data_IF_668142046416
#
_entry.id   IF_668142046416
#
_cell.length_a   1.000
_cell.length_b   1.000
_cell.length_c   1.000
_cell.angle_alpha   90.00
_cell.angle_beta   90.00
_cell.angle_gamma   90.00
#
_symmetry.space_group_name_H-M   'P 1'
#
loop_
_entity.id
_entity.type
_entity.pdbx_description
1 polymer ?
#
# COMPACT_ATOMS: atom_id res chain seq x y z
N UNK A 1 -17.99 -16.35 -23.23
CA UNK A 1 -18.24 -14.99 -23.09
C UNK A 1 -18.91 -14.70 -21.74
N UNK A 2 -18.74 -14.40 -20.46
CA UNK A 2 -19.24 -13.96 -19.71
C UNK A 2 -20.70 -12.80 -20.04
N UNK A 3 -21.53 -13.32 -20.53
CA UNK A 3 -22.32 -12.16 -21.25
C UNK A 3 -23.25 -11.37 -19.58
N UNK A 4 -22.72 -10.55 -18.89
CA UNK A 4 -23.47 -10.14 -17.46
C UNK A 4 -22.82 -10.83 -16.29
N UNK A 5 -21.43 -10.61 -15.72
CA UNK A 5 -21.17 -11.94 -15.15
C UNK A 5 -21.84 -10.92 -13.48
N UNK A 6 -21.69 -11.86 -12.07
CA UNK A 6 -23.01 -11.18 -11.63
C UNK A 6 -21.69 -9.98 -10.77
N UNK A 7 -22.22 -9.11 -10.35
CA UNK A 7 -21.81 -7.86 -9.91
C UNK A 7 -21.25 -8.01 -8.39
N UNK A 8 -20.85 -8.50 -8.11
CA UNK A 8 -19.83 -9.57 -7.15
C UNK A 8 -18.63 -9.73 -7.72
N UNK A 9 -18.42 -10.59 -8.15
CA UNK A 9 -17.89 -11.25 -9.22
C UNK A 9 -17.34 -10.02 -9.87
N UNK A 10 -17.63 -9.22 -10.23
CA UNK A 10 -16.96 -7.77 -11.14
C UNK A 10 -16.46 -7.10 -10.16
N UNK A 11 -17.04 -6.73 -8.88
CA UNK A 11 -16.22 -5.79 -7.89
C UNK A 11 -14.55 -6.85 -7.45
N UNK A 12 -14.69 -8.18 -7.31
CA UNK A 12 -14.03 -8.67 -6.96
C UNK A 12 -12.89 -8.73 -7.72
N UNK A 13 -12.98 -8.97 -9.08
CA UNK A 13 -11.91 -8.75 -10.58
C UNK A 13 -11.30 -7.24 -10.26
N UNK A 14 -12.54 -6.29 -10.22
CA UNK A 14 -11.97 -4.76 -9.77
C UNK A 14 -10.74 -4.67 -9.23
N UNK A 15 -11.64 -4.99 -7.66
CA UNK A 15 -10.65 -4.98 -6.34
C UNK A 15 -9.01 -5.32 -6.63
N UNK A 16 -9.06 -6.59 -7.29
CA UNK A 16 -8.04 -7.56 -7.62
C UNK A 16 -7.27 -7.00 -8.96
N UNK A 17 -7.63 -6.27 -9.83
CA UNK A 17 -6.71 -5.81 -10.78
C UNK A 17 -6.23 -4.75 -10.36
N UNK A 18 -7.01 -3.47 -9.31
CA UNK A 18 -6.26 -2.32 -8.78
C UNK A 18 -5.19 -2.92 -7.39
N UNK A 19 -5.40 -3.80 -6.67
CA UNK A 19 -4.78 -4.15 -5.81
C UNK A 19 -3.48 -4.74 -5.93
N UNK A 20 -3.77 -5.61 -7.40
CA UNK A 20 -2.37 -5.70 -8.12
C UNK A 20 -1.06 -4.78 -8.94
N UNK A 21 -2.19 -3.59 -9.41
CA UNK A 21 -1.73 -2.53 -9.79
C UNK A 21 -1.25 -1.30 -8.91
N UNK A 22 -1.52 -1.19 -7.77
CA UNK A 22 -1.07 -0.60 -6.71
C UNK A 22 0.53 -1.31 -6.20
N UNK A 23 0.31 -2.80 -5.94
CA UNK A 23 1.70 -3.39 -5.96
C UNK A 23 2.87 -3.18 -6.47
N UNK A 24 2.39 -3.24 -7.86
CA UNK A 24 3.70 -2.87 -8.98
C UNK A 24 3.54 -2.06 -9.19
N UNK A 25 3.39 -0.26 -8.91
CA UNK A 25 3.43 0.88 -9.09
C UNK A 25 4.44 1.15 -7.88
N UNK A 26 3.56 0.95 -6.75
CA UNK A 26 4.38 1.11 -5.34
C UNK A 26 6.21 0.34 -5.59
N UNK A 27 6.19 -0.77 -6.05
CA UNK A 27 7.60 -1.27 -6.02
C UNK A 27 8.40 -0.71 -7.38
N UNK A 28 7.74 -0.25 -8.43
CA UNK A 28 8.51 0.16 -9.72
C UNK A 28 8.78 1.60 -8.97
N UNK A 29 8.04 2.47 -8.61
CA UNK A 29 8.07 3.60 -7.46
C UNK A 29 9.22 3.53 -6.17
N UNK A 30 9.03 2.74 -5.69
CA UNK A 30 10.37 2.14 -4.58
C UNK A 30 11.38 1.70 -5.15
N UNK A 31 11.64 0.97 -6.12
CA UNK A 31 12.67 0.64 -6.81
C UNK A 31 13.57 2.00 -7.03
N UNK A 32 12.64 2.72 -7.93
CA UNK A 32 13.59 4.16 -8.39
C UNK A 32 13.97 4.76 -7.01
N UNK A 33 13.06 5.17 -6.42
CA UNK A 33 13.50 6.49 -5.01
C UNK A 33 14.34 5.72 -3.97
N UNK A 34 14.37 4.30 -3.81
CA UNK A 34 14.67 3.48 -2.83
C UNK A 34 16.27 3.32 -2.97
N UNK A 35 16.77 3.88 -3.57
CA UNK A 35 18.46 4.00 -4.37
C UNK A 35 19.72 3.74 -3.56
N UNK A 36 19.16 4.15 -1.89
CA UNK A 36 20.63 3.67 -1.21
C UNK A 36 20.88 2.09 -0.74
N UNK A 37 19.58 1.16 -0.02
CA UNK A 37 19.38 -0.15 -0.21
C UNK A 37 20.06 -0.72 -1.53
N UNK A 38 20.44 -0.51 -2.58
CA UNK A 38 20.43 -1.25 -3.81
C UNK A 38 21.66 -1.74 -3.48
N UNK A 39 22.92 -1.35 -2.89
CA UNK A 39 24.12 -1.24 -2.79
C UNK A 39 24.49 -2.63 -1.34
N UNK A 40 23.69 -2.69 -1.21
CA UNK A 40 23.88 -3.79 0.17
C UNK A 40 22.50 -5.08 0.09
N UNK A 41 23.11 -6.21 -0.01
CA UNK A 41 22.08 -7.53 -0.34
C UNK A 41 21.42 -7.52 0.52
N UNK A 42 21.89 -7.04 2.02
CA UNK A 42 20.87 -7.83 3.33
C UNK A 42 20.13 -6.89 3.39
N UNK A 43 20.60 -5.46 3.13
CA UNK A 43 19.54 -4.21 3.17
C UNK A 43 18.12 -4.89 2.15
N UNK A 44 18.84 -4.96 1.16
CA UNK A 44 17.77 -5.50 -0.07
C UNK A 44 16.58 -6.41 0.25
N UNK A 45 16.90 -7.08 0.50
CA UNK A 45 16.60 -8.48 1.55
C UNK A 45 15.36 -8.07 2.21
N UNK A 46 15.70 -7.00 3.02
CA UNK A 46 14.70 -6.72 4.44
C UNK A 46 13.86 -5.21 4.21
N UNK A 47 14.33 -4.34 2.75
CA UNK A 47 13.62 -3.96 2.38
C UNK A 47 12.30 -4.92 1.53
N UNK A 48 12.49 -5.85 0.52
CA UNK A 48 11.67 -6.57 0.06
C UNK A 48 10.99 -7.38 1.37
N UNK A 49 11.46 -7.32 2.45
CA UNK A 49 10.02 -8.21 3.27
C UNK A 49 9.19 -7.33 3.88
N UNK A 50 9.36 -6.00 4.05
CA UNK A 50 9.01 -4.86 4.23
C UNK A 50 8.06 -4.44 3.49
N UNK A 51 8.57 -4.07 2.46
CA UNK A 51 7.61 -3.71 1.08
C UNK A 51 6.45 -5.25 1.39
N UNK A 52 6.58 -6.65 1.23
CA UNK A 52 5.50 -7.94 1.30
C UNK A 52 4.48 -7.37 2.47
N UNK A 53 5.40 -6.90 3.69
CA UNK A 53 4.34 -6.85 5.13
C UNK A 53 3.21 -5.69 4.93
N UNK A 54 3.28 -5.16 3.86
CA UNK A 54 2.25 -3.82 3.55
C UNK A 54 0.92 -4.71 3.20
N UNK A 55 1.25 -6.16 2.64
CA UNK A 55 -0.03 -6.74 2.00
C UNK A 55 0.04 -8.28 2.89
N UNK A 56 -1.17 -8.68 3.20
CA UNK A 56 -1.83 -9.60 4.02
C UNK A 56 -1.43 -10.66 3.50
N UNK A 57 -1.32 -10.84 2.46
CA UNK A 57 -0.50 -12.20 1.74
C UNK A 57 0.94 -12.37 2.09
N UNK A 58 1.72 -11.07 2.17
CA UNK A 58 2.59 -11.29 2.62
C UNK A 58 3.65 -11.72 0.87
N UNK A 59 3.09 -11.18 0.09
CA UNK A 59 3.66 -11.37 -1.27
C UNK A 59 3.17 -10.15 -2.32
N UNK A 60 4.15 -10.16 -2.87
CA UNK A 60 4.93 -8.79 -4.10
C UNK A 60 3.76 -9.40 -5.53
N UNK A 61 3.46 -10.10 -5.69
CA UNK A 61 3.05 -11.08 -6.79
C UNK A 61 1.94 -11.95 -6.64
N UNK A 62 0.79 -11.77 -6.18
CA UNK A 62 -0.24 -12.78 -6.48
C UNK A 62 -1.13 -13.03 -7.17
N UNK A 63 -0.38 -14.50 -8.38
CA UNK A 63 -1.64 -14.79 -9.55
C UNK A 63 -2.06 -15.70 -9.37
N UNK A 64 -2.29 -16.44 -7.91
CA UNK A 64 -3.48 -18.09 -7.59
C UNK A 64 -3.80 -17.71 -6.05
N UNK A 65 -4.31 -17.03 -6.00
CA UNK A 65 -5.39 -16.49 -4.76
C UNK A 65 -6.62 -16.73 -5.01
N UNK A 66 -7.76 -17.18 -4.39
CA UNK A 66 -9.36 -16.99 -4.12
C UNK A 66 -8.98 -15.25 -3.95
N UNK A 67 -10.33 -14.83 -4.89
CA UNK A 67 -10.87 -13.63 -5.29
C UNK A 67 -11.34 -13.01 -3.44
N UNK A 68 -11.00 -11.92 -3.19
CA UNK A 68 -11.13 -11.20 -2.21
C UNK A 68 -12.74 -11.13 -1.72
N UNK A 69 -13.15 -11.81 -0.53
CA UNK A 69 -14.58 -11.38 0.05
C UNK A 69 -14.52 -10.53 1.16
N UNK A 70 -13.56 -9.93 1.77
CA UNK A 70 -13.76 -8.78 2.67
C UNK A 70 -12.39 -7.95 2.36
N UNK A 71 -12.66 -6.78 2.91
CA UNK A 71 -11.49 -5.60 2.53
C UNK A 71 -9.95 -5.82 3.74
N UNK A 72 -9.23 -6.52 4.07
CA UNK A 72 -7.89 -6.13 4.61
C UNK A 72 -6.87 -5.41 4.08
N UNK A 73 -5.93 -5.49 4.86
CA UNK A 73 -4.40 -4.61 4.81
C UNK A 73 -4.83 -3.11 4.88
N UNK A 74 -4.08 -2.15 4.12
CA UNK A 74 -4.23 -1.09 3.71
C UNK A 74 -5.56 -0.68 4.28
N UNK A 75 -7.03 -1.81 3.77
CA UNK A 75 -8.32 -1.38 3.00
C UNK A 75 -8.90 -1.92 4.23
N UNK A 76 -8.00 -2.13 5.78
CA UNK A 76 -9.21 -3.34 6.74
C UNK A 76 -10.11 -2.08 7.23
N UNK A 77 -11.93 -2.74 7.50
CA UNK A 77 -12.24 -1.91 8.01
C UNK A 77 -12.67 -1.35 9.39
N UNK A 78 -11.31 -1.40 10.33
CA UNK A 78 -11.09 -1.11 11.29
C UNK A 78 -9.46 -0.21 11.39
N UNK A 79 -9.71 0.97 11.95
CA UNK A 79 -8.11 1.30 12.09
C UNK A 79 -7.11 0.62 12.98
N UNK A 80 -7.44 -0.19 14.00
CA UNK A 80 -6.31 -1.71 14.30
C UNK A 80 -6.15 -2.53 13.28
N UNK A 81 -6.71 -3.24 12.68
CA UNK A 81 -6.31 -3.83 11.69
C UNK A 81 -5.81 -3.61 11.06
N UNK A 82 -5.63 -1.74 9.96
CA UNK A 82 -5.16 -1.32 9.15
C UNK A 82 -3.49 -0.73 9.41
N UNK A 83 -3.84 -0.62 10.85
CA UNK A 83 -2.38 -0.05 11.55
C UNK A 83 -1.01 -0.50 11.33
N UNK A 84 -1.05 -2.10 11.10
CA UNK A 84 0.00 -2.83 11.19
C UNK A 84 0.45 -2.83 9.46
N UNK A 85 -0.32 -2.58 8.81
CA UNK A 85 0.31 -2.62 7.16
C UNK A 85 0.55 -0.94 6.74
N UNK A 86 0.10 -0.25 7.39
CA UNK A 86 0.17 1.11 7.43
C UNK A 86 1.99 1.77 7.98
N UNK A 87 1.84 1.02 9.08
CA UNK A 87 3.20 1.39 9.52
C UNK A 87 4.48 0.34 8.82
N UNK A 88 4.11 -0.62 8.07
CA UNK A 88 5.11 -0.88 7.21
C UNK A 88 5.22 -0.20 5.70
N UNK A 89 3.93 0.40 5.34
CA UNK A 89 4.09 1.53 4.25
C UNK A 89 4.91 2.67 4.37
N UNK A 90 4.18 3.39 5.65
CA UNK A 90 5.73 4.52 6.48
C UNK A 90 6.49 4.26 6.22
N UNK A 91 7.62 3.08 7.00
CA UNK A 91 8.64 2.72 6.92
C UNK A 91 9.02 2.29 5.41
N UNK A 92 8.44 2.05 4.62
CA UNK A 92 9.10 2.12 2.93
C UNK A 92 8.96 3.58 3.02
N UNK A 93 8.28 4.78 2.55
CA UNK A 93 7.82 5.89 2.22
C UNK A 93 9.32 6.50 3.13
N UNK A 94 9.04 6.50 4.36
CA UNK A 94 10.43 7.39 5.47
C UNK A 94 11.95 6.88 4.57
N UNK A 95 12.28 5.54 3.67
CA UNK A 95 13.04 5.58 3.30
C UNK A 95 13.55 6.18 1.56
N UNK A 96 12.31 6.78 0.75
CA UNK A 96 12.55 7.48 0.10
C UNK A 96 13.32 8.71 0.39
N UNK A 97 13.45 8.84 -0.98
CA UNK A 97 14.09 10.50 -0.93
C UNK A 97 12.78 11.79 -0.55
N UNK A 98 13.28 12.84 -0.49
CA UNK A 98 12.32 13.76 0.00
C UNK A 98 11.48 13.46 1.17
N UNK A 99 11.48 12.54 1.48
CA UNK A 99 9.94 12.32 2.93
C UNK A 99 10.30 13.10 3.88
N UNK A 100 9.13 13.59 4.03
CA UNK A 100 9.24 14.62 5.23
C UNK A 100 9.73 14.53 6.72
N UNK A 101 10.38 15.45 7.10
CA UNK A 101 11.28 14.80 8.54
C UNK A 101 10.20 14.99 9.75
N UNK A 102 9.08 15.71 9.47
CA UNK A 102 7.99 15.44 10.13
C UNK A 102 7.19 14.36 10.32
N UNK A 103 7.28 13.28 9.62
CA UNK A 103 6.35 12.19 9.13
C UNK A 103 7.63 10.98 9.29
N UNK A 104 9.13 10.94 9.82
CA UNK A 104 9.55 10.24 9.99
C UNK A 104 9.75 9.23 11.08
N UNK A 105 8.90 10.03 12.55
CA UNK A 105 8.64 9.22 13.95
C UNK A 105 7.30 8.14 13.44
N UNK A 106 7.70 7.13 14.02
CA UNK A 106 6.80 6.18 13.92
C UNK A 106 5.45 6.32 14.65
N UNK A 107 4.19 5.85 14.41
CA UNK A 107 2.86 5.86 15.11
C UNK A 107 3.63 5.65 16.34
N UNK A 108 3.14 6.67 16.97
CA UNK A 108 2.61 6.34 18.49
C UNK A 108 1.33 5.91 18.99
N UNK A 109 1.30 4.21 19.02
CA UNK A 109 0.00 3.60 19.37
C UNK A 109 -0.66 4.33 20.61
N UNK A 110 -0.02 4.96 21.49
CA UNK A 110 -0.28 5.42 22.82
C UNK A 110 -1.21 6.71 22.79
N UNK A 111 -0.68 7.58 21.54
CA UNK A 111 -0.76 8.29 21.04
C UNK A 111 -2.80 8.84 20.52
N UNK A 112 -3.24 9.71 20.37
CA UNK A 112 -4.63 9.90 19.78
C UNK A 112 -4.80 9.43 18.49
N UNK A 113 -5.74 8.38 18.87
CA UNK A 113 -6.16 8.08 16.95
C UNK A 113 -6.33 8.71 15.89
N UNK A 114 -7.20 10.40 16.43
CA UNK A 114 -6.51 11.22 15.23
C UNK A 114 -5.49 11.84 14.60
N UNK A 115 -4.75 11.89 15.59
CA UNK A 115 -2.87 12.29 15.26
C UNK A 115 -2.11 11.17 14.16
N UNK A 116 -2.78 9.84 14.55
CA UNK A 116 -2.25 8.72 13.79
C UNK A 116 -2.69 8.88 12.39
N UNK A 117 -4.18 9.06 12.31
CA UNK A 117 -4.96 8.97 11.21
C UNK A 117 -4.51 10.40 10.53
N UNK A 118 -3.86 11.35 10.98
CA UNK A 118 -3.60 12.74 10.23
C UNK A 118 -2.13 12.46 9.72
N UNK A 119 -1.39 11.31 10.59
CA UNK A 119 0.05 11.18 9.90
C UNK A 119 -0.18 9.96 8.73
N UNK A 120 -1.13 9.08 8.60
CA UNK A 120 -1.22 8.31 7.70
C UNK A 120 -1.84 8.62 6.40
N UNK A 121 -2.78 10.05 6.32
CA UNK A 121 -3.33 10.73 5.09
C UNK A 121 -2.37 11.80 4.66
N UNK A 122 -1.09 12.52 5.92
CA UNK A 122 -0.34 12.49 5.21
C UNK A 122 1.14 11.59 4.13
N UNK A 123 1.18 10.47 5.04
CA UNK A 123 1.84 9.31 3.90
C UNK A 123 0.93 9.25 2.80
N UNK A 124 -0.08 8.82 2.72
CA UNK A 124 -0.70 8.65 1.41
C UNK A 124 -0.28 9.52 0.45
N UNK A 125 -0.69 11.32 0.86
CA UNK A 125 -0.36 12.23 0.00
C UNK A 125 0.75 12.07 -0.59
N UNK A 126 1.89 12.21 0.05
CA UNK A 126 3.23 11.74 -0.11
C UNK A 126 3.65 10.86 -1.36
N UNK A 127 2.87 9.89 -1.40
CA UNK A 127 3.20 8.66 -1.92
C UNK A 127 1.97 9.36 -3.37
N UNK A 128 1.11 9.30 -3.39
CA UNK A 128 0.04 10.11 -4.70
C UNK A 128 1.36 11.22 -5.68
N UNK A 129 1.89 11.96 -4.53
CA UNK A 129 2.25 13.54 -5.30
C UNK A 129 3.95 12.70 -5.75
N UNK A 130 4.41 11.99 -4.85
CA UNK A 130 5.95 11.25 -5.38
C UNK A 130 5.33 10.68 -6.89
N UNK A 131 4.67 9.40 -6.59
CA UNK A 131 3.72 8.74 -8.21
C UNK A 131 4.16 10.06 -9.17
N UNK A 132 3.02 11.11 -8.45
CA UNK A 132 2.45 11.60 -10.06
C UNK A 132 3.84 12.74 -10.59
N UNK A 133 4.82 13.12 -9.68
CA UNK A 133 6.33 13.95 -9.83
C UNK A 133 7.13 13.04 -10.81
N UNK A 134 7.13 11.81 -10.27
CA UNK A 134 8.16 10.61 -11.28
C UNK A 134 7.48 9.89 -12.39
N UNK A 135 6.05 10.10 -12.72
CA UNK A 135 5.48 9.39 -13.93
C UNK A 135 4.72 10.28 -14.64
N UNK A 136 4.24 11.46 -14.26
CA UNK A 136 3.25 12.61 -14.77
C UNK A 136 1.71 12.01 -14.53
N UNK A 137 1.48 11.17 -14.18
CA UNK A 137 0.02 10.64 -13.47
C UNK A 137 -0.28 10.26 -12.36
N UNK A 138 -1.57 10.41 -11.91
CA UNK A 138 -2.19 9.84 -10.40
C UNK A 138 -1.71 8.37 -10.22
N UNK A 139 -0.99 7.34 -9.51
CA UNK A 139 -1.16 6.57 -9.16
C UNK A 139 -2.15 6.02 -8.70
N UNK A 140 -2.55 4.44 -9.06
CA UNK A 140 -3.76 3.49 -8.41
C UNK A 140 -3.70 3.38 -6.76
N UNK A 141 -4.47 3.62 -5.94
CA UNK A 141 -4.81 4.08 -4.65
C UNK A 141 -5.23 2.70 -4.28
N UNK A 142 -4.79 1.87 -3.02
CA UNK A 142 -5.77 1.01 -2.58
C UNK A 142 -7.00 1.53 -2.30
N UNK A 143 -8.26 -0.05 -3.09
CA UNK A 143 -9.47 -0.08 -3.44
C UNK A 143 -10.23 -0.90 -2.75
N UNK A 144 -11.07 -0.23 -2.49
CA UNK A 144 -12.17 -1.15 -1.23
C UNK A 144 -13.04 -1.56 -1.89
N UNK A 145 -13.42 -3.30 -1.54
CA UNK A 145 -14.33 -4.23 -1.49
C UNK A 145 -15.71 -3.51 -1.27
N UNK A 146 -16.34 -2.76 -1.55
CA UNK A 146 -17.85 -1.73 -1.70
C UNK A 146 -18.82 -3.44 -1.50
N UNK A 147 -19.76 -3.27 -0.51
CA UNK A 147 -21.41 -4.23 -0.38
C UNK A 147 -22.04 -3.28 -1.32
N UNK A 148 -22.76 -4.32 -2.14
CA UNK A 148 -24.29 -3.35 -2.28
C UNK A 148 -25.31 -2.90 -0.78
N UNK A 149 -25.56 -2.22 -0.44
CA UNK A 149 -26.66 -2.00 0.57
C UNK A 149 -28.14 -2.31 0.11
#
# INVERSE_FOLDING_TARGET
MLDNPPADLTRQIVYEICEQSFRYELLDLDEHLGCEARKDKEARKERMELLRSIFPSKSLKVWNRDLPQENDGLNAPSFAATLPYFESFHKVLSMWEHFPESLKQPFDATGCEHNIWMGMKECCLFYVQSYFDNTGRPPIVPHLLYSVA
#
